data_IF_307039147680
#
_entry.id   IF_307039147680
#
_cell.length_a   1.000
_cell.length_b   1.000
_cell.length_c   1.000
_cell.angle_alpha   90.00
_cell.angle_beta   90.00
_cell.angle_gamma   90.00
#
_symmetry.space_group_name_H-M   'P 1'
#
loop_
_entity.id
_entity.type
_entity.pdbx_description
1 polymer ?
#
# COMPACT_ATOMS: atom_id res chain seq x y z
N UNK A 1 35.02 43.83 -56.16
CA UNK A 1 35.37 42.33 -55.52
C UNK A 1 34.90 42.78 -53.87
N UNK A 2 34.10 42.11 -53.28
CA UNK A 2 33.81 41.54 -51.93
C UNK A 2 33.20 39.94 -51.57
N UNK A 3 33.58 39.34 -50.33
CA UNK A 3 33.85 37.79 -50.78
C UNK A 3 32.86 37.59 -49.70
N UNK A 4 31.98 36.35 -50.19
CA UNK A 4 31.11 36.11 -49.56
C UNK A 4 31.39 35.34 -48.16
N UNK A 5 29.93 35.20 -47.21
CA UNK A 5 31.08 34.71 -45.83
C UNK A 5 29.32 33.84 -45.24
N UNK A 6 29.26 32.65 -46.59
CA UNK A 6 27.89 31.88 -46.17
C UNK A 6 28.49 31.20 -44.73
N UNK A 7 27.50 31.52 -43.63
CA UNK A 7 27.54 31.04 -42.50
C UNK A 7 26.69 29.78 -42.19
N UNK A 8 27.40 28.33 -42.51
CA UNK A 8 26.91 27.22 -42.52
C UNK A 8 26.02 27.01 -41.29
N UNK A 9 24.56 27.44 -40.89
CA UNK A 9 24.50 26.60 -39.24
C UNK A 9 24.63 25.13 -39.71
N UNK A 10 25.11 24.37 -38.70
CA UNK A 10 25.13 23.08 -38.43
C UNK A 10 23.94 22.73 -38.26
N UNK A 11 22.78 22.00 -38.26
CA UNK A 11 22.23 21.14 -37.86
C UNK A 11 22.40 20.75 -36.80
N UNK A 12 21.63 21.33 -35.38
CA UNK A 12 21.98 20.60 -34.10
C UNK A 12 21.22 19.48 -34.19
N UNK A 13 21.50 18.39 -34.34
CA UNK A 13 20.76 16.78 -33.98
C UNK A 13 20.62 16.94 -32.84
N UNK A 14 19.19 17.44 -32.74
CA UNK A 14 18.55 17.14 -31.70
C UNK A 14 17.98 15.31 -31.26
N UNK A 15 19.33 14.51 -30.95
CA UNK A 15 18.88 13.15 -30.27
C UNK A 15 17.64 13.34 -29.31
N UNK A 16 16.55 13.05 -29.57
CA UNK A 16 15.53 13.00 -29.16
C UNK A 16 16.22 11.43 -28.12
N UNK A 17 16.18 11.46 -26.54
CA UNK A 17 16.35 11.00 -26.00
C UNK A 17 15.59 10.21 -25.72
N UNK A 18 15.01 9.13 -26.48
CA UNK A 18 14.28 7.79 -26.53
C UNK A 18 13.95 7.70 -24.76
N UNK A 19 12.40 8.07 -24.34
CA UNK A 19 11.52 7.79 -23.44
C UNK A 19 11.87 6.52 -22.85
N UNK A 20 11.97 6.29 -21.64
CA UNK A 20 12.55 5.01 -21.07
C UNK A 20 11.21 4.19 -21.33
N UNK A 21 11.12 2.83 -21.64
CA UNK A 21 10.39 1.88 -21.93
C UNK A 21 9.12 2.18 -20.90
N UNK A 22 8.06 1.77 -20.87
CA UNK A 22 7.11 1.47 -20.25
C UNK A 22 7.37 0.51 -18.93
N UNK A 23 6.88 1.19 -17.80
CA UNK A 23 7.48 0.41 -16.49
C UNK A 23 6.61 -0.81 -16.76
N UNK A 24 6.69 -2.33 -16.60
CA UNK A 24 5.83 -3.41 -16.35
C UNK A 24 5.37 -3.32 -14.82
N UNK A 25 3.98 -3.20 -14.49
CA UNK A 25 3.61 -3.54 -13.34
C UNK A 25 2.51 -4.54 -12.95
N UNK A 26 3.01 -5.68 -13.66
CA UNK A 26 2.26 -6.82 -13.70
C UNK A 26 2.79 -7.82 -12.51
N UNK A 27 3.89 -7.93 -11.92
CA UNK A 27 4.57 -8.50 -11.14
C UNK A 27 3.92 -7.76 -9.09
N UNK A 28 3.20 -9.23 -8.92
CA UNK A 28 2.52 -8.86 -7.16
C UNK A 28 3.32 -8.82 -6.35
N UNK A 29 4.84 -8.83 -6.38
CA UNK A 29 5.98 -8.25 -5.40
C UNK A 29 6.13 -6.87 -5.28
N UNK A 30 5.30 -6.08 -6.72
CA UNK A 30 5.23 -4.64 -6.30
C UNK A 30 4.40 -4.12 -5.50
N UNK A 31 3.44 -4.66 -5.05
CA UNK A 31 2.15 -4.40 -4.44
C UNK A 31 2.16 -5.07 -2.65
N UNK A 32 1.93 -3.96 -2.30
CA UNK A 32 1.69 -4.46 -0.56
C UNK A 32 0.28 -4.67 -0.42
N UNK A 33 -0.25 -5.72 0.25
CA UNK A 33 -1.79 -5.82 0.29
C UNK A 33 -2.20 -4.98 1.32
N UNK A 34 -3.28 -4.20 0.75
CA UNK A 34 -3.92 -3.49 1.45
C UNK A 34 -4.71 -3.51 3.04
N UNK A 35 -4.93 -4.76 3.51
CA UNK A 35 -5.41 -5.35 4.72
C UNK A 35 -3.93 -5.50 5.46
N UNK A 36 -3.19 -6.07 5.28
CA UNK A 36 -1.88 -5.60 5.85
C UNK A 36 -1.51 -4.78 6.28
N UNK A 37 -1.23 -4.17 5.02
CA UNK A 37 -0.84 -2.21 5.59
C UNK A 37 -1.64 -2.05 6.45
N UNK A 38 -2.44 -1.88 6.45
CA UNK A 38 -3.94 -1.57 7.45
C UNK A 38 -3.68 -2.09 9.15
N UNK A 39 -3.53 -3.07 8.90
CA UNK A 39 -2.73 -3.77 9.96
C UNK A 39 -1.72 -2.84 11.01
N UNK A 40 -0.45 -3.08 9.97
CA UNK A 40 0.76 -2.88 10.20
C UNK A 40 0.36 -1.22 10.66
N UNK A 41 -0.35 -0.56 10.34
CA UNK A 41 -1.06 1.16 11.05
C UNK A 41 -1.69 0.83 12.20
N UNK A 42 -2.45 0.18 12.36
CA UNK A 42 -3.25 -0.21 13.84
C UNK A 42 -1.52 -0.55 14.19
N UNK A 43 -1.04 -1.27 14.28
CA UNK A 43 0.21 -1.59 15.45
C UNK A 43 0.73 -0.42 15.68
N UNK A 44 1.43 0.67 14.81
CA UNK A 44 1.48 1.69 14.93
C UNK A 44 1.18 2.34 16.29
N UNK A 45 -0.99 2.59 15.71
CA UNK A 45 -1.60 2.71 16.75
C UNK A 45 -1.32 2.36 18.07
N UNK A 46 -1.22 1.17 18.30
CA UNK A 46 -1.04 0.74 19.69
C UNK A 46 0.32 1.02 20.09
N UNK A 47 1.43 1.24 19.24
CA UNK A 47 2.62 1.68 19.86
C UNK A 47 2.56 3.06 20.58
N UNK A 48 1.74 4.03 20.11
CA UNK A 48 1.50 5.20 20.52
C UNK A 48 0.67 5.08 21.84
N UNK A 49 -0.35 4.42 21.94
CA UNK A 49 -1.25 3.45 23.34
C UNK A 49 -0.08 2.94 24.44
N UNK A 50 0.83 2.37 23.96
CA UNK A 50 2.01 1.80 25.08
C UNK A 50 3.22 2.56 25.10
N UNK A 51 3.32 3.81 24.67
CA UNK A 51 4.43 4.77 24.54
C UNK A 51 3.96 5.51 26.15
N UNK A 52 5.16 5.12 27.42
CA UNK A 52 5.08 6.30 28.43
C UNK A 52 5.20 7.60 28.36
N UNK A 53 6.25 7.80 27.49
CA UNK A 53 6.72 9.15 26.56
C UNK A 53 4.86 10.30 26.45
N UNK A 54 3.78 9.76 26.02
CA UNK A 54 2.65 10.05 25.89
C UNK A 54 1.78 9.97 26.93
N UNK A 55 0.97 11.34 27.35
CA UNK A 55 0.23 11.88 28.75
C UNK A 55 -0.55 10.55 28.43
N UNK A 56 -0.93 10.07 29.70
CA UNK A 56 -2.26 8.89 30.03
C UNK A 56 -3.48 9.13 29.35
N UNK A 57 -3.81 10.76 29.81
CA UNK A 57 -5.11 10.31 28.60
C UNK A 57 -5.28 10.26 26.90
N UNK A 58 -4.20 10.54 26.69
CA UNK A 58 -3.45 9.93 25.17
C UNK A 58 -3.36 9.10 24.48
N UNK A 59 -2.84 8.00 25.78
CA UNK A 59 -2.89 6.72 25.68
C UNK A 59 -4.03 6.02 25.40
N UNK A 60 -5.18 6.78 26.44
CA UNK A 60 -6.25 5.76 26.45
C UNK A 60 -7.39 6.14 25.35
N UNK A 61 -6.56 7.86 24.44
CA UNK A 61 -7.49 8.36 23.10
C UNK A 61 -6.96 6.92 21.87
N UNK A 62 -5.83 6.73 22.27
CA UNK A 62 -5.18 5.59 21.07
C UNK A 62 -5.62 4.47 21.44
N UNK A 63 -6.16 4.14 22.13
CA UNK A 63 -6.67 2.71 22.86
C UNK A 63 -8.14 2.84 22.28
N UNK A 64 -8.91 3.93 22.33
CA UNK A 64 -10.27 3.85 21.61
C UNK A 64 -10.22 3.95 20.82
N UNK A 65 -8.97 4.48 19.62
CA UNK A 65 -8.56 4.80 18.10
C UNK A 65 -8.80 3.63 17.95
N UNK A 66 -7.76 2.60 18.33
CA UNK A 66 -7.30 1.48 17.35
C UNK A 66 -8.77 0.16 18.18
N UNK A 67 -9.49 0.41 18.58
CA UNK A 67 -10.94 -0.46 18.75
C UNK A 67 -11.32 0.05 18.05
N UNK A 68 -12.08 1.20 18.03
CA UNK A 68 -12.99 1.97 16.35
C UNK A 68 -12.44 1.33 15.19
N UNK A 69 -11.29 1.43 15.00
CA UNK A 69 -10.57 1.20 13.75
C UNK A 69 -11.02 -0.18 13.63
N UNK A 70 -10.24 -1.04 14.25
CA UNK A 70 -10.51 -2.45 14.57
C UNK A 70 -11.89 -2.67 14.49
N UNK A 71 -13.10 -2.24 14.75
CA UNK A 71 -14.59 -2.89 14.67
C UNK A 71 -14.67 -2.62 12.93
N UNK A 72 -14.90 -1.12 12.57
CA UNK A 72 -15.00 -0.99 10.95
C UNK A 72 -13.82 -2.09 10.51
N UNK A 73 -12.58 -2.26 10.29
CA UNK A 73 -11.98 -3.29 9.40
C UNK A 73 -12.76 -4.64 9.71
N UNK A 74 -13.16 -5.32 10.96
CA UNK A 74 -13.67 -6.97 10.67
C UNK A 74 -14.76 -6.66 10.14
N UNK A 75 -16.07 -5.33 10.21
CA UNK A 75 -17.24 -4.93 9.88
C UNK A 75 -17.18 -5.01 8.37
N UNK A 76 -16.16 -4.49 8.01
CA UNK A 76 -16.48 -4.07 6.76
C UNK A 76 -14.98 -4.77 5.49
N UNK A 77 -14.21 -4.86 6.05
CA UNK A 77 -12.91 -5.70 5.63
C UNK A 77 -12.78 -7.06 5.55
N UNK A 78 -13.26 -7.48 6.69
CA UNK A 78 -12.85 -8.87 6.44
C UNK A 78 -14.49 -9.93 6.06
N UNK A 79 -15.48 -9.17 6.45
CA UNK A 79 -16.19 -9.45 6.06
C UNK A 79 -16.78 -9.35 4.42
N UNK A 80 -15.68 -8.52 3.58
CA UNK A 80 -15.85 -9.08 2.37
C UNK A 80 -15.55 -9.86 1.39
N UNK A 81 -14.03 -10.36 2.41
CA UNK A 81 -13.40 -11.26 2.40
C UNK A 81 -14.15 -12.38 2.15
N UNK A 82 -15.06 -12.33 3.52
CA UNK A 82 -15.87 -14.08 3.93
C UNK A 82 -16.94 -13.95 2.48
N UNK A 83 -17.43 -12.65 1.93
CA UNK A 83 -18.51 -12.82 0.98
C UNK A 83 -17.74 -13.49 -0.25
N UNK A 84 -16.55 -12.94 -0.70
CA UNK A 84 -15.92 -13.26 -1.90
C UNK A 84 -15.57 -15.01 -2.16
N UNK A 85 -14.96 -15.29 -0.95
CA UNK A 85 -15.35 -16.92 -0.61
C UNK A 85 -16.88 -17.83 -0.37
N UNK A 86 -17.26 -17.03 -0.31
CA UNK A 86 -18.50 -17.53 -0.01
C UNK A 86 -19.19 -17.83 -1.41
N UNK A 87 -19.65 -16.46 -2.30
CA UNK A 87 -19.61 -16.24 -3.65
C UNK A 87 -18.67 -17.09 -4.82
N UNK A 88 -17.74 -17.64 -3.97
CA UNK A 88 -16.97 -18.50 -4.66
C UNK A 88 -16.00 -17.54 -6.18
N UNK A 89 -16.00 -15.96 -5.49
CA UNK A 89 -15.14 -15.57 -6.45
C UNK A 89 -13.24 -15.85 -6.28
N UNK A 90 -12.78 -16.22 -7.40
CA UNK A 90 -11.90 -16.41 -7.70
C UNK A 90 -10.63 -15.24 -7.81
N UNK A 91 -11.29 -14.15 -7.40
CA UNK A 91 -10.41 -12.92 -7.08
C UNK A 91 -9.14 -12.34 -6.57
N UNK A 92 -8.34 -12.62 -7.01
CA UNK A 92 -6.61 -12.84 -6.62
C UNK A 92 -6.53 -11.27 -6.30
N UNK A 93 -6.07 -10.55 -5.33
CA UNK A 93 -4.99 -9.39 -4.90
C UNK A 93 -4.26 -9.46 -5.74
N UNK A 94 -3.96 -7.71 -5.71
CA UNK A 94 -2.72 -7.07 -6.51
C UNK A 94 -0.97 -8.22 -6.31
N UNK A 95 -1.41 -7.98 -4.94
CA UNK A 95 -0.04 -8.75 -4.40
C UNK A 95 0.19 -10.70 -4.40
N UNK A 96 -1.27 -10.99 -5.40
CA UNK A 96 -1.16 -12.49 -5.75
C UNK A 96 -1.92 -13.50 -4.71
N UNK A 97 -2.48 -13.03 -3.43
CA UNK A 97 -3.25 -13.67 -2.39
C UNK A 97 -4.37 -14.28 -2.92
N UNK A 98 -5.27 -15.14 -2.64
CA UNK A 98 -6.44 -15.45 -2.45
C UNK A 98 -7.31 -14.82 -1.36
N UNK A 99 -8.61 -15.21 -1.40
CA UNK A 99 -9.39 -14.94 0.09
C UNK A 99 -9.16 -15.22 1.14
N UNK A 100 -9.31 -16.38 0.82
CA UNK A 100 -8.11 -17.39 1.96
C UNK A 100 -6.86 -17.28 2.53
N UNK A 101 -5.84 -17.13 1.76
CA UNK A 101 -4.62 -16.67 2.61
C UNK A 101 -4.59 -15.19 3.05
N UNK A 102 -5.21 -14.78 2.42
CA UNK A 102 -5.68 -13.33 2.94
C UNK A 102 -6.40 -13.15 4.03
N UNK A 103 -7.29 -14.17 4.66
CA UNK A 103 -8.19 -14.51 6.25
C UNK A 103 -6.75 -14.45 6.72
N UNK A 104 -6.09 -15.69 6.30
CA UNK A 104 -5.20 -16.44 7.08
C UNK A 104 -3.55 -15.28 7.79
N UNK A 105 -3.42 -14.54 6.71
CA UNK A 105 -2.37 -13.56 7.40
C UNK A 105 -2.84 -12.46 8.13
N UNK A 106 -4.63 -12.17 7.94
CA UNK A 106 -4.75 -11.28 8.73
C UNK A 106 -5.27 -11.82 10.16
N UNK A 107 -5.37 -13.11 10.36
CA UNK A 107 -5.75 -13.99 11.61
C UNK A 107 -4.19 -13.58 12.44
N UNK A 108 -3.27 -14.00 11.55
CA UNK A 108 -1.98 -14.46 12.44
C UNK A 108 -1.67 -12.81 12.84
N UNK A 109 -1.70 -11.53 11.97
CA UNK A 109 -1.45 -10.04 11.97
C UNK A 109 -2.39 -9.65 13.58
N UNK A 110 -3.13 -9.87 13.49
CA UNK A 110 -4.55 -9.31 14.59
C UNK A 110 -4.02 -10.24 15.90
N UNK A 111 -3.58 -11.31 16.07
CA UNK A 111 -2.89 -11.98 16.98
C UNK A 111 -1.83 -11.37 17.62
N UNK A 112 -0.47 -11.05 16.83
CA UNK A 112 0.40 -10.18 17.22
C UNK A 112 -0.28 -8.39 18.19
N UNK A 113 -1.86 -8.37 18.00
CA UNK A 113 -1.84 -6.85 18.46
C UNK A 113 -2.83 -7.15 19.57
N UNK A 114 -3.88 -8.26 19.78
CA UNK A 114 -4.64 -8.63 21.03
C UNK A 114 -3.63 -9.20 21.81
N UNK A 115 -1.86 -9.72 22.08
CA UNK A 115 -1.38 -9.94 22.98
C UNK A 115 -0.46 -8.90 23.34
#
# INVERSE_FOLDING_TARGET
>A
MRSARSSRRRPVSAARASAPAPRRLDSPDLYLNPHLSLLAFQRRVLEEAQDPANPLLERVKFVSILGSNMDEFFMVRVAGLWQQIETRTTEISMDGRSPNEQLELIRHEVTGITR
#
